data_IF_995002274224
#
_entry.id   IF_995002274224
#
_cell.length_a   1.000
_cell.length_b   1.000
_cell.length_c   1.000
_cell.angle_alpha   90.00
_cell.angle_beta   90.00
_cell.angle_gamma   90.00
#
_symmetry.space_group_name_H-M   'P 1'
#
loop_
_entity.id
_entity.type
_entity.pdbx_description
1 polymer ?
#
# COMPACT_ATOMS: atom_id res chain seq x y z
N UNK A 1 -36.94 -30.01 8.71
CA UNK A 1 -37.02 -29.01 9.65
C UNK A 1 -37.60 -29.06 10.42
N UNK A 2 -38.68 -29.56 11.18
CA UNK A 2 -39.16 -30.17 12.40
C UNK A 2 -38.43 -30.31 13.34
N UNK A 3 -37.24 -31.29 13.07
CA UNK A 3 -36.15 -31.72 13.45
C UNK A 3 -35.39 -30.84 14.30
N UNK A 4 -34.82 -29.73 13.26
CA UNK A 4 -33.89 -28.65 13.23
C UNK A 4 -34.47 -27.80 14.61
N UNK A 5 -35.97 -27.05 14.15
CA UNK A 5 -36.89 -26.51 14.98
C UNK A 5 -37.10 -26.87 16.42
N UNK A 6 -37.29 -28.02 16.63
CA UNK A 6 -37.20 -28.73 17.62
C UNK A 6 -36.17 -28.84 18.28
N UNK A 7 -34.72 -28.90 17.88
CA UNK A 7 -33.34 -28.70 18.34
C UNK A 7 -33.25 -27.72 19.00
N UNK A 8 -33.48 -26.42 17.75
CA UNK A 8 -33.36 -25.41 18.41
C UNK A 8 -34.16 -24.86 19.67
N UNK A 9 -35.11 -25.06 19.73
CA UNK A 9 -35.76 -25.05 20.94
C UNK A 9 -35.43 -25.53 21.89
N UNK A 10 -35.00 -26.65 22.06
CA UNK A 10 -34.32 -27.23 23.46
C UNK A 10 -33.02 -26.75 23.40
N UNK A 11 -32.55 -26.34 22.78
CA UNK A 11 -30.87 -25.50 22.90
C UNK A 11 -31.34 -24.72 23.64
N UNK A 12 -30.03 -24.69 24.77
CA UNK A 12 -29.76 -23.68 25.80
C UNK A 12 -29.58 -22.14 24.86
N UNK A 13 -29.58 -21.05 25.84
CA UNK A 13 -29.28 -20.01 25.23
C UNK A 13 -27.57 -20.02 25.12
N UNK A 14 -26.69 -20.24 25.48
CA UNK A 14 -25.15 -20.65 25.15
C UNK A 14 -25.06 -20.61 23.39
N UNK A 15 -26.23 -22.20 23.67
CA UNK A 15 -25.74 -22.56 22.12
C UNK A 15 -26.37 -22.29 20.94
N UNK A 16 -27.53 -21.57 21.65
CA UNK A 16 -28.14 -20.53 20.56
C UNK A 16 -27.45 -19.54 20.04
N UNK A 17 -26.38 -18.42 20.92
CA UNK A 17 -25.88 -17.70 21.04
C UNK A 17 -24.43 -18.20 19.80
N UNK A 18 -23.59 -19.22 20.43
CA UNK A 18 -22.72 -19.65 19.69
C UNK A 18 -22.52 -20.25 18.31
N UNK A 19 -24.16 -20.43 17.87
CA UNK A 19 -24.88 -20.87 16.31
C UNK A 19 -24.45 -19.61 15.78
N UNK A 20 -25.23 -18.02 16.52
CA UNK A 20 -25.21 -17.19 15.24
C UNK A 20 -23.75 -16.30 15.34
N UNK A 21 -22.87 -15.80 16.57
CA UNK A 21 -22.43 -15.27 17.00
C UNK A 21 -20.87 -16.03 16.59
N UNK A 22 -20.93 -17.14 16.30
CA UNK A 22 -19.55 -18.03 15.79
C UNK A 22 -19.31 -17.96 14.28
N UNK A 23 -20.40 -18.04 13.79
CA UNK A 23 -20.38 -18.02 12.24
C UNK A 23 -20.04 -15.80 11.82
N UNK A 24 -20.75 -15.49 12.27
CA UNK A 24 -20.22 -13.78 12.28
C UNK A 24 -18.78 -13.48 12.97
N UNK A 25 -18.31 -14.05 14.04
CA UNK A 25 -16.84 -14.02 14.52
C UNK A 25 -16.08 -14.39 12.76
N UNK A 26 -16.02 -15.60 12.40
CA UNK A 26 -15.45 -16.03 11.41
C UNK A 26 -15.54 -15.42 10.84
N UNK A 27 -16.60 -14.77 9.59
CA UNK A 27 -16.58 -14.31 8.42
C UNK A 27 -16.08 -12.98 8.89
N UNK A 28 -16.20 -12.40 10.11
CA UNK A 28 -15.83 -10.34 10.17
C UNK A 28 -14.64 -10.90 10.14
N UNK A 29 -13.54 -11.57 10.84
CA UNK A 29 -12.09 -11.89 11.22
C UNK A 29 -12.01 -12.22 9.38
N UNK A 30 -12.15 -13.14 8.91
CA UNK A 30 -11.85 -13.23 7.66
C UNK A 30 -11.68 -11.97 6.51
N UNK A 31 -12.80 -11.41 6.69
CA UNK A 31 -12.90 -10.18 5.80
C UNK A 31 -11.79 -8.73 6.01
N UNK A 32 -11.76 -8.91 7.65
CA UNK A 32 -10.68 -7.89 8.72
C UNK A 32 -9.09 -7.97 7.80
N UNK A 33 -9.14 -9.73 7.98
CA UNK A 33 -7.63 -10.15 7.49
C UNK A 33 -7.47 -9.26 6.02
N UNK A 34 -8.48 -10.16 5.24
CA UNK A 34 -8.67 -9.71 3.71
C UNK A 34 -8.13 -8.64 3.47
N UNK A 35 -9.42 -7.39 4.33
CA UNK A 35 -9.05 -5.99 3.89
C UNK A 35 -8.04 -5.49 4.63
N UNK A 36 -7.36 -5.66 5.16
CA UNK A 36 -5.76 -5.57 5.51
C UNK A 36 -4.56 -5.74 5.13
N UNK A 37 -4.95 -6.89 4.32
CA UNK A 37 -3.66 -7.40 2.86
C UNK A 37 -4.20 -6.41 1.82
N UNK A 38 -5.09 -6.21 1.50
CA UNK A 38 -5.44 -5.71 0.24
C UNK A 38 -5.17 -4.07 0.73
N UNK A 39 -5.17 -3.90 2.08
CA UNK A 39 -5.17 -1.77 2.39
C UNK A 39 -3.51 -1.80 2.25
N UNK A 40 -2.60 -2.87 2.91
CA UNK A 40 -0.97 -3.15 2.61
C UNK A 40 -0.58 -3.20 1.57
N UNK A 41 -1.19 -3.96 0.84
CA UNK A 41 -0.65 -3.86 -0.74
C UNK A 41 -1.10 -2.56 -1.52
N UNK A 42 -1.66 -1.94 -1.23
CA UNK A 42 -2.24 -0.80 -2.29
C UNK A 42 -1.25 0.42 -1.44
N UNK A 43 -1.12 0.38 -0.07
CA UNK A 43 0.09 1.33 0.25
C UNK A 43 1.66 0.57 0.03
N UNK A 44 2.55 -0.55 0.21
CA UNK A 44 3.17 -1.03 -0.35
C UNK A 44 3.06 -0.40 -2.07
N UNK A 45 2.40 -0.66 -2.84
CA UNK A 45 2.47 -0.15 -3.99
C UNK A 45 2.64 1.43 -3.94
N UNK A 46 2.27 2.27 -3.43
CA UNK A 46 1.86 3.93 -3.37
C UNK A 46 3.62 4.11 -3.23
N UNK A 47 4.15 3.48 -2.06
CA UNK A 47 5.28 3.49 -1.70
C UNK A 47 6.25 3.29 -2.64
N UNK A 48 6.39 1.78 -3.07
CA UNK A 48 7.02 1.40 -4.64
C UNK A 48 7.08 2.96 -5.60
N UNK A 49 5.64 3.22 -5.91
CA UNK A 49 5.67 4.01 -7.46
C UNK A 49 6.24 5.19 -6.93
N UNK A 50 6.12 5.93 -5.68
CA UNK A 50 7.09 6.88 -4.92
C UNK A 50 8.45 6.75 -4.90
N UNK A 51 8.97 5.64 -4.65
CA UNK A 51 10.61 5.31 -4.70
C UNK A 51 10.57 5.34 -6.06
N UNK A 52 10.38 5.07 -7.14
CA UNK A 52 10.35 4.90 -8.58
C UNK A 52 10.24 6.21 -9.30
N UNK A 53 10.13 7.30 -9.00
CA UNK A 53 9.93 8.71 -9.31
C UNK A 53 10.64 9.71 -8.82
N UNK A 54 11.30 9.78 -7.28
CA UNK A 54 11.76 9.74 -6.29
C UNK A 54 13.92 9.17 -6.88
N UNK A 55 13.43 7.87 -7.89
CA UNK A 55 14.73 7.30 -8.37
C UNK A 55 14.98 8.27 -9.28
N UNK A 56 13.56 7.97 -10.57
CA UNK A 56 14.02 9.07 -11.79
C UNK A 56 14.54 10.51 -11.65
N UNK A 57 13.91 11.25 -10.62
CA UNK A 57 14.51 12.26 -10.47
C UNK A 57 15.78 12.78 -9.48
N UNK A 58 16.21 11.62 -8.82
CA UNK A 58 17.51 11.66 -8.31
C UNK A 58 18.48 11.60 -9.46
N UNK A 59 18.30 10.82 -10.22
CA UNK A 59 19.02 10.18 -11.58
C UNK A 59 19.69 11.02 -12.50
N UNK A 60 17.96 12.13 -12.66
CA UNK A 60 18.26 13.45 -13.91
C UNK A 60 19.15 14.69 -12.86
N UNK A 61 18.82 14.52 -11.56
CA UNK A 61 19.76 15.70 -10.65
C UNK A 61 21.45 15.00 -11.02
N UNK A 62 21.47 14.02 -11.08
CA UNK A 62 22.80 13.49 -10.57
C UNK A 62 23.46 13.74 -12.07
N UNK A 63 22.83 13.63 -12.95
CA UNK A 63 23.37 14.10 -14.77
C UNK A 63 23.20 15.14 -14.50
N UNK A 64 22.64 16.08 -14.56
CA UNK A 64 22.60 17.51 -14.55
C UNK A 64 23.51 17.97 -13.72
N UNK A 65 23.97 17.44 -12.56
CA UNK A 65 25.18 18.24 -11.61
C UNK A 65 26.65 17.75 -12.44
N UNK A 66 27.00 16.14 -12.78
CA UNK A 66 28.15 16.20 -13.86
C UNK A 66 28.08 16.86 -15.08
N UNK A 67 27.41 17.22 -15.71
CA UNK A 67 27.72 18.28 -16.64
C UNK A 67 28.02 20.00 -16.14
N UNK A 68 26.49 20.32 -14.97
CA UNK A 68 27.24 21.48 -14.05
C UNK A 68 28.50 21.33 -13.53
N UNK A 69 28.87 20.38 -13.09
CA UNK A 69 30.40 20.70 -12.51
C UNK A 69 31.69 20.49 -13.64
N UNK A 70 31.55 19.56 -15.19
CA UNK A 70 31.99 19.72 -16.31
C UNK A 70 31.99 21.31 -16.34
N UNK A 71 31.27 21.64 -16.58
CA UNK A 71 31.03 23.25 -17.29
C UNK A 71 31.78 24.07 -16.25
N UNK A 72 31.62 24.05 -15.29
CA UNK A 72 32.85 25.13 -13.98
C UNK A 72 33.94 24.31 -13.66
N UNK A 73 34.43 23.46 -14.37
CA UNK A 73 35.85 23.02 -14.36
C UNK A 73 36.30 23.32 -15.60
N UNK A 74 35.53 23.47 -16.74
CA UNK A 74 36.35 24.03 -17.71
C UNK A 74 36.58 25.75 -17.69
N UNK A 75 35.91 26.50 -16.89
CA UNK A 75 35.56 27.77 -16.27
C UNK A 75 34.54 28.23 -17.73
N UNK A 76 33.30 27.77 -17.82
CA UNK A 76 32.28 27.87 -18.84
C UNK A 76 31.58 28.66 -17.80
N UNK A 77 30.28 29.74 -18.24
CA UNK A 77 29.45 29.39 -17.06
C UNK A 77 27.78 28.86 -17.80
N UNK A 78 27.18 28.50 -16.53
CA UNK A 78 26.14 27.70 -16.23
C UNK A 78 24.94 27.96 -16.65
N UNK A 79 24.00 28.50 -17.72
CA UNK A 79 22.90 28.88 -18.27
C UNK A 79 21.69 27.91 -17.28
N UNK A 80 21.60 28.54 -16.11
CA UNK A 80 20.27 27.20 -15.08
C UNK A 80 18.60 27.50 -15.88
N UNK A 81 18.55 28.66 -16.40
CA UNK A 81 17.56 28.33 -17.27
C UNK A 81 16.49 27.46 -18.39
N UNK A 82 18.51 26.77 -18.81
CA UNK A 82 18.60 25.91 -20.09
C UNK A 82 19.30 24.86 -19.49
N UNK A 83 19.72 24.65 -18.53
CA UNK A 83 20.19 23.93 -17.91
C UNK A 83 21.63 22.71 -18.86
N UNK A 84 21.99 24.08 -19.49
CA UNK A 84 23.58 24.22 -20.12
C UNK A 84 24.23 24.81 -20.26
N UNK A 85 25.75 24.57 -20.90
CA UNK A 85 26.97 25.13 -20.05
C UNK A 85 27.02 26.19 -21.49
N UNK A 86 28.00 27.38 -21.36
CA UNK A 86 28.11 28.70 -22.24
C UNK A 86 29.77 28.60 -22.23
#
# INVERSE_FOLDING_TARGET
>A
MEAFMLAWKAASWGVRIAAVVGPLLIVGTAYAVWHHKVYQRGYDRALADIAAEDKGAIGAATELRKIWSDCRGRGGRWIQSEGRCS
#
